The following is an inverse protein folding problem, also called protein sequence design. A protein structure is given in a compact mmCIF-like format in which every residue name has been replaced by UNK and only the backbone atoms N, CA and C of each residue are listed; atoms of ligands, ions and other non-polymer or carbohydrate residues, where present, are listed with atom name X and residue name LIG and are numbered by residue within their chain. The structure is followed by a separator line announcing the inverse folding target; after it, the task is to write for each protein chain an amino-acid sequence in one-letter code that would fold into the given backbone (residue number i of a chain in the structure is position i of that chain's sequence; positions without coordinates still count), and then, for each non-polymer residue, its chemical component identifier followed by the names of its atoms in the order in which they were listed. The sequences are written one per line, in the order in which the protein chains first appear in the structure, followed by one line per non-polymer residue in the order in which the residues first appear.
data_IF_630069317825
#
_entry.id   IF_630069317825
#
_cell.length_a   1.000
_cell.length_b   1.000
_cell.length_c   1.000
_cell.angle_alpha   90.00
_cell.angle_beta   90.00
_cell.angle_gamma   90.00
#
_symmetry.space_group_name_H-M   'P 1'
#
loop_
_entity.id
_entity.type
_entity.pdbx_description
1 polymer ?
#
# COMPACT_ATOMS: atom_id res chain seq x y z
N UNK A 1 -19.33 -32.85 -0.11
CA UNK A 1 -19.64 -30.99 -0.25
C UNK A 1 -17.85 -30.27 -0.23
N UNK A 2 -16.68 -30.82 -0.93
CA UNK A 2 -15.59 -30.29 -1.41
C UNK A 2 -15.70 -28.89 -1.85
N UNK A 3 -14.90 -27.77 -0.75
CA UNK A 3 -14.18 -26.92 -1.23
C UNK A 3 -12.87 -26.86 -2.15
N UNK A 4 -12.74 -26.62 -3.23
CA UNK A 4 -12.12 -26.98 -3.77
C UNK A 4 -10.78 -25.56 -3.33
N UNK A 5 -10.20 -25.59 -2.60
CA UNK A 5 -8.99 -24.56 -2.28
C UNK A 5 -7.97 -24.24 -3.68
N UNK A 6 -8.54 -23.47 -4.52
CA UNK A 6 -7.39 -22.85 -5.56
C UNK A 6 -6.43 -21.95 -4.96
N UNK A 7 -5.56 -22.25 -4.24
CA UNK A 7 -4.25 -21.78 -4.01
C UNK A 7 -3.52 -21.29 -4.96
N UNK A 8 -3.77 -20.30 -5.71
CA UNK A 8 -3.25 -19.42 -6.63
C UNK A 8 -1.86 -18.64 -6.16
N UNK A 9 -1.18 -19.61 -6.10
CA UNK A 9 0.08 -19.31 -5.47
C UNK A 9 1.30 -18.21 -6.18
N UNK A 10 0.47 -16.83 -5.88
CA UNK A 10 1.51 -15.99 -6.38
C UNK A 10 2.84 -15.93 -5.63
N UNK A 11 3.73 -15.99 -6.60
CA UNK A 11 5.12 -15.97 -6.47
C UNK A 11 5.52 -14.62 -6.61
N UNK A 12 6.25 -14.33 -5.28
CA UNK A 12 7.18 -13.04 -5.32
C UNK A 12 7.99 -13.44 -5.85
N UNK A 13 8.62 -12.61 -6.99
CA UNK A 13 10.23 -13.18 -7.58
C UNK A 13 11.09 -13.07 -6.35
N UNK A 14 11.66 -13.88 -6.02
CA UNK A 14 12.74 -13.66 -5.18
C UNK A 14 13.93 -12.57 -5.93
N UNK A 15 14.36 -11.98 -5.54
CA UNK A 15 15.35 -10.86 -5.71
C UNK A 15 16.57 -11.24 -6.57
N UNK A 16 16.91 -12.56 -6.37
CA UNK A 16 18.15 -13.22 -6.76
C UNK A 16 17.74 -13.80 -8.55
N UNK A 17 16.50 -13.27 -9.00
CA UNK A 17 16.08 -13.98 -9.96
C UNK A 17 16.12 -12.90 -11.56
N UNK A 18 16.39 -11.53 -10.96
CA UNK A 18 16.57 -10.27 -11.69
C UNK A 18 17.87 -9.95 -12.37
N UNK A 19 19.29 -10.41 -11.90
CA UNK A 19 20.53 -9.92 -12.00
C UNK A 19 20.93 -11.43 -12.97
N UNK A 20 20.06 -11.32 -14.52
CA UNK A 20 21.22 -11.75 -15.48
C UNK A 20 21.15 -9.78 -16.10
N UNK A 21 22.83 -9.56 -16.60
CA UNK A 21 23.01 -8.67 -17.12
C UNK A 21 22.76 -9.23 -18.78
N UNK A 22 21.36 -8.35 -19.30
CA UNK A 22 21.35 -8.86 -20.56
C UNK A 22 22.38 -8.26 -21.65
N UNK A 23 22.69 -8.97 -23.12
CA UNK A 23 23.42 -8.84 -23.94
C UNK A 23 23.11 -7.92 -25.31
N UNK A 24 21.74 -7.93 -25.12
CA UNK A 24 21.22 -6.56 -26.14
C UNK A 24 20.76 -5.13 -25.51
N UNK A 25 20.68 -4.22 -26.58
CA UNK A 25 20.36 -3.12 -25.73
C UNK A 25 18.42 -3.30 -25.57
N UNK A 26 18.15 -3.66 -26.94
CA UNK A 26 16.50 -3.91 -26.77
C UNK A 26 16.02 -4.55 -25.11
N UNK A 27 17.03 -5.47 -24.39
CA UNK A 27 16.30 -6.22 -23.41
C UNK A 27 16.71 -5.32 -22.14
N UNK A 28 17.65 -4.42 -22.30
CA UNK A 28 17.42 -3.40 -21.28
C UNK A 28 16.52 -1.97 -21.42
N UNK A 29 15.91 -2.22 -22.28
CA UNK A 29 14.67 -1.37 -22.54
C UNK A 29 13.59 -1.61 -21.94
N UNK A 30 13.44 -3.24 -22.00
CA UNK A 30 12.51 -4.17 -21.36
C UNK A 30 12.18 -4.01 -19.87
N UNK A 31 13.70 -4.19 -19.41
CA UNK A 31 14.26 -4.17 -18.00
C UNK A 31 13.83 -2.49 -17.27
N UNK A 32 14.25 -1.87 -18.21
CA UNK A 32 13.78 -0.21 -17.39
C UNK A 32 11.98 0.07 -17.37
N UNK A 33 11.37 -0.32 -18.52
CA UNK A 33 9.97 -0.45 -18.48
C UNK A 33 9.17 -1.23 -17.32
N UNK A 34 9.95 -2.36 -17.02
CA UNK A 34 9.65 -3.11 -15.99
C UNK A 34 9.68 -2.81 -14.49
N UNK A 35 10.77 -2.41 -14.21
CA UNK A 35 11.09 -1.55 -13.01
C UNK A 35 10.26 -0.13 -13.03
N UNK A 36 9.95 0.46 -14.37
CA UNK A 36 8.65 1.57 -14.04
C UNK A 36 7.51 1.30 -13.50
N UNK A 37 7.36 0.13 -14.27
CA UNK A 37 6.17 -0.64 -13.48
C UNK A 37 5.59 -1.27 -12.29
N UNK A 38 6.85 -1.76 -12.08
CA UNK A 38 6.63 -2.50 -10.45
C UNK A 38 6.71 -1.41 -9.39
N UNK A 39 7.90 -0.12 -9.51
CA UNK A 39 7.79 0.53 -8.71
C UNK A 39 6.17 1.58 -8.45
N UNK A 40 5.90 2.01 -9.58
CA UNK A 40 4.30 2.37 -9.81
C UNK A 40 3.35 1.41 -8.93
N UNK A 41 3.28 0.65 -9.68
CA UNK A 41 2.04 -0.83 -8.96
C UNK A 41 2.81 -0.75 -7.26
N UNK A 42 4.09 -0.93 -6.74
CA UNK A 42 4.48 -1.30 -5.71
C UNK A 42 4.08 0.39 -5.01
N UNK A 43 4.20 1.63 -5.36
CA UNK A 43 4.05 3.00 -4.95
C UNK A 43 2.39 3.18 -4.64
N UNK A 44 1.38 2.55 -5.54
CA UNK A 44 -0.20 2.64 -5.46
C UNK A 44 -0.52 1.24 -4.35
N UNK A 45 0.16 0.54 -4.11
CA UNK A 45 -0.45 -0.58 -3.35
C UNK A 45 0.27 -0.08 -1.71
N UNK A 46 1.08 0.54 -1.74
CA UNK A 46 1.42 1.28 -0.29
C UNK A 46 0.61 2.73 0.02
N UNK A 47 -0.20 3.40 -1.01
CA UNK A 47 -1.20 4.22 -1.03
C UNK A 47 -2.50 3.88 -0.58
N UNK A 48 -2.92 2.67 -0.80
CA UNK A 48 -3.51 1.62 -0.86
C UNK A 48 -4.00 0.91 0.48
N UNK A 49 -2.47 0.33 0.71
CA UNK A 49 -2.59 -0.16 2.35
C UNK A 49 -3.12 1.27 3.03
N UNK A 50 -1.93 2.80 3.05
CA UNK A 50 -2.29 3.45 3.69
C UNK A 50 -3.93 3.87 3.81
N UNK A 51 -4.53 4.15 2.87
CA UNK A 51 -5.91 4.36 2.98
C UNK A 51 -7.01 3.40 3.99
N UNK A 52 -5.94 2.19 3.74
CA UNK A 52 -7.59 1.11 4.32
C UNK A 52 -6.61 1.50 5.76
N UNK A 53 -5.41 1.56 5.86
CA UNK A 53 -5.22 1.72 7.59
C UNK A 53 -6.01 2.81 8.14
N UNK A 54 -6.08 4.02 7.23
CA UNK A 54 -6.33 5.37 7.87
C UNK A 54 -8.16 5.41 8.10
N UNK A 55 -8.87 4.66 6.97
CA UNK A 55 -10.23 4.43 7.54
C UNK A 55 -10.32 3.33 8.97
N UNK A 56 -9.88 2.42 9.09
CA UNK A 56 -10.00 1.61 10.37
C UNK A 56 -9.68 2.37 11.24
N UNK A 57 -8.64 3.19 11.47
CA UNK A 57 -8.60 4.28 12.84
C UNK A 57 -9.47 5.17 12.95
N UNK A 58 -10.01 6.02 11.46
CA UNK A 58 -11.05 6.85 11.76
C UNK A 58 -12.26 6.22 12.01
N UNK A 59 -12.60 4.49 11.80
CA UNK A 59 -13.72 3.72 12.09
C UNK A 59 -14.03 3.55 13.70
N UNK A 60 -12.54 3.26 14.07
CA UNK A 60 -12.64 3.05 15.48
C UNK A 60 -12.68 4.19 16.29
N UNK A 61 -12.04 5.30 16.14
CA UNK A 61 -12.65 6.60 16.36
C UNK A 61 -13.57 7.05 17.09
N UNK A 62 -13.99 6.97 16.15
CA UNK A 62 -15.72 7.69 15.65
C UNK A 62 -16.38 6.33 16.27
N UNK A 63 -16.43 5.29 16.62
CA UNK A 63 -17.20 4.15 17.36
C UNK A 63 -16.91 4.65 18.69
N UNK A 64 -15.29 4.65 19.17
CA UNK A 64 -14.90 5.23 20.62
C UNK A 64 -16.33 6.69 20.54
N UNK A 65 -16.24 7.13 20.21
CA UNK A 65 -16.63 8.60 19.94
C UNK A 65 -18.20 8.65 20.61
N UNK A 66 -18.81 7.93 19.31
CA UNK A 66 -20.36 7.39 19.33
C UNK A 66 -20.49 6.43 20.76
N UNK A 67 -20.02 5.78 21.47
CA UNK A 67 -20.40 4.69 22.26
C UNK A 67 -20.23 6.00 23.45
N UNK A 68 -18.70 6.39 23.91
CA UNK A 68 -19.40 7.28 25.01
C UNK A 68 -20.38 8.08 25.11
N UNK A 69 -20.97 8.81 23.87
CA UNK A 69 -21.69 10.14 24.03
C UNK A 69 -23.30 9.08 24.14
N UNK A 70 -23.47 7.70 23.49
CA UNK A 70 -24.26 7.47 24.24
C UNK A 70 -24.63 6.91 25.38
N UNK A 71 -23.31 6.66 26.57
CA UNK A 71 -23.54 6.66 27.75
C UNK A 71 -23.33 7.89 28.49
N UNK A 72 -22.63 8.67 28.25
CA UNK A 72 -22.95 10.12 28.81
C UNK A 72 -24.11 10.64 28.74
N UNK A 73 -24.79 10.69 27.33
CA UNK A 73 -26.13 10.95 27.34
C UNK A 73 -27.54 11.03 28.14
N UNK A 74 -27.30 9.42 28.41
CA UNK A 74 -28.23 8.84 29.27
C UNK A 74 -29.64 8.28 28.33
N UNK A 75 -29.30 8.74 26.44
CA UNK A 75 -30.23 8.83 25.59
C UNK A 75 -30.56 7.19 25.74
N UNK A 76 -29.73 6.67 26.15
CA UNK A 76 -30.39 4.78 26.05
C UNK A 76 -31.58 4.44 27.36
N UNK A 77 -31.35 5.15 28.34
CA UNK A 77 -32.66 5.62 29.45
C UNK A 77 -33.82 5.89 29.02
N UNK A 78 -33.86 6.69 27.93
CA UNK A 78 -34.92 7.64 27.80
C UNK A 78 -35.99 5.87 26.40
N UNK A 79 -34.92 5.98 25.87
CA UNK A 79 -35.84 5.06 24.72
C UNK A 79 -35.58 3.81 25.00
N UNK A 80 -35.31 3.08 25.62
CA UNK A 80 -35.13 1.52 25.95
C UNK A 80 -34.90 1.28 27.64
N UNK A 81 -35.95 1.79 29.08
CA UNK A 81 -36.14 2.23 29.88
C UNK A 81 -35.53 0.89 30.79
N UNK A 82 -36.00 -0.70 30.05
CA UNK A 82 -36.00 -1.76 30.41
C UNK A 82 -35.03 -2.45 30.10
N UNK A 83 -34.05 -1.95 28.91
CA UNK A 83 -33.11 -3.30 29.05
C UNK A 83 -31.87 -2.18 28.52
N UNK A 84 -32.19 -0.66 29.53
CA UNK A 84 -30.84 0.35 29.60
C UNK A 84 -29.72 0.27 30.16
N UNK A 85 -29.80 -0.27 30.96
CA UNK A 85 -28.27 -1.05 31.94
C UNK A 85 -27.63 -1.98 31.37
N UNK A 86 -28.30 -2.77 30.38
CA UNK A 86 -27.44 -4.09 29.69
C UNK A 86 -26.70 -3.08 28.73
N UNK A 87 -27.37 -2.25 27.75
CA UNK A 87 -27.01 -1.59 26.52
C UNK A 87 -25.71 -0.67 27.31
N UNK A 88 -26.39 0.07 27.84
CA UNK A 88 -24.77 0.97 28.60
C UNK A 88 -23.41 0.01 28.96
N UNK A 89 -23.78 -1.09 29.83
CA UNK A 89 -23.02 -2.05 30.04
C UNK A 89 -21.93 -2.82 28.50
N UNK A 90 -22.64 -3.05 27.58
CA UNK A 90 -22.42 -3.39 26.25
C UNK A 90 -21.65 -2.14 25.33
N UNK A 91 -22.41 -0.72 25.41
CA UNK A 91 -21.50 0.20 25.16
C UNK A 91 -20.50 0.64 25.46
N UNK A 92 -20.67 0.61 26.62
CA UNK A 92 -19.18 0.57 27.28
C UNK A 92 -17.90 -0.37 26.69
N UNK A 93 -17.98 -1.35 27.12
CA UNK A 93 -17.39 -3.07 26.76
C UNK A 93 -17.00 -2.21 25.34
N UNK A 94 -17.59 -2.41 24.50
CA UNK A 94 -17.47 -1.99 22.93
C UNK A 94 -16.35 -0.65 22.95
N UNK A 95 -16.56 0.83 23.57
CA UNK A 95 -16.14 1.41 23.54
C UNK A 95 -14.07 1.44 23.96
N UNK A 96 -14.63 0.60 24.82
CA UNK A 96 -13.07 0.36 25.46
C UNK A 96 -12.11 -0.89 24.35
N UNK A 97 -12.93 -1.91 24.01
CA UNK A 97 -12.39 -2.65 22.80
C UNK A 97 -11.72 -1.92 21.54
N UNK A 98 -12.63 -0.77 21.51
CA UNK A 98 -12.31 0.04 20.13
C UNK A 98 -10.91 0.76 20.81
N UNK A 99 -11.23 1.49 22.09
CA UNK A 99 -10.27 2.33 22.36
C UNK A 99 -8.90 1.38 22.75
N UNK A 100 -8.98 0.01 23.09
CA UNK A 100 -7.55 -0.69 23.46
C UNK A 100 -7.06 -1.22 21.71
N UNK A 101 -7.95 -1.33 20.78
CA UNK A 101 -7.46 -1.65 19.24
C UNK A 101 -6.65 -0.38 19.04
N UNK A 102 -7.20 0.53 19.60
CA UNK A 102 -6.52 2.24 18.64
C UNK A 102 -4.94 1.91 18.99
N UNK A 103 -4.84 1.97 20.12
CA UNK A 103 -3.71 1.80 20.99
C UNK A 103 -3.11 0.59 21.02
N UNK A 104 -2.79 -0.40 20.67
CA UNK A 104 -2.50 -1.50 20.24
C UNK A 104 -1.83 -1.84 19.17
N UNK A 105 -2.56 -1.49 17.98
CA UNK A 105 -2.30 -1.26 16.83
C UNK A 105 -1.39 -0.16 16.09
N UNK A 106 -1.20 0.79 16.91
CA UNK A 106 0.17 1.88 16.44
C UNK A 106 -0.49 2.58 15.01
N UNK A 107 -1.99 2.64 14.10
CA UNK A 107 -2.24 2.96 13.21
C UNK A 107 -1.59 3.69 12.47
N UNK A 108 -1.54 5.24 13.54
CA UNK A 108 -0.27 6.16 12.86
C UNK A 108 0.55 6.18 12.12
N UNK A 109 1.33 5.48 12.92
CA UNK A 109 2.60 5.32 13.05
C UNK A 109 2.85 4.13 11.33
N UNK A 110 1.86 3.26 11.23
CA UNK A 110 1.69 2.25 10.02
C UNK A 110 1.44 3.25 8.97
N UNK A 111 0.76 4.04 8.98
CA UNK A 111 -0.32 5.06 7.77
C UNK A 111 1.34 5.81 7.31
N UNK A 112 2.18 6.26 8.47
CA UNK A 112 3.51 7.07 7.95
C UNK A 112 4.15 5.91 7.25
N UNK A 113 4.55 5.12 8.12
CA UNK A 113 5.85 3.80 7.40
C UNK A 113 5.07 3.73 5.76
N UNK A 114 3.52 3.17 5.96
CA UNK A 114 3.15 3.29 4.18
C UNK A 114 3.30 4.45 3.48
N UNK A 115 3.09 5.88 4.38
CA UNK A 115 3.47 7.11 3.20
C UNK A 115 5.00 7.17 2.78
N UNK A 116 5.90 6.85 3.37
CA UNK A 116 7.08 7.11 3.43
C UNK A 116 7.74 6.25 2.43
N UNK A 117 7.00 4.76 2.33
CA UNK A 117 7.54 3.91 1.21
C UNK A 117 6.62 4.63 -0.01
N UNK A 118 5.54 4.69 -0.25
CA UNK A 118 5.37 5.06 -1.22
C UNK A 118 5.95 6.16 -1.63
N UNK A 119 6.17 7.43 -0.87
CA UNK A 119 7.04 8.18 -1.56
C UNK A 119 8.47 7.88 -1.89
N UNK A 120 8.81 7.08 -1.41
CA UNK A 120 10.29 6.48 -1.87
C UNK A 120 10.64 5.85 -3.36
N UNK A 121 8.91 4.95 -3.51
CA UNK A 121 8.93 4.14 -4.80
C UNK A 121 8.45 5.17 -5.86
N UNK A 122 7.61 6.24 -5.38
CA UNK A 122 7.33 7.22 -6.54
C UNK A 122 9.00 8.12 -6.63
N UNK A 123 9.60 8.10 -6.00
CA UNK A 123 10.69 8.95 -6.41
C UNK A 123 11.40 7.65 -7.08
N UNK A 124 11.49 6.55 -7.35
CA UNK A 124 11.99 5.90 -8.18
C UNK A 124 11.83 5.38 -9.46
N UNK A 125 10.13 5.68 -9.32
CA UNK A 125 9.42 5.69 -10.37
C UNK A 125 9.77 6.96 -11.62
N UNK A 126 9.62 8.26 -10.99
CA UNK A 126 9.60 9.58 -11.85
C UNK A 126 11.41 9.13 -12.23
N UNK A 127 12.58 9.37 -11.63
CA UNK A 127 14.08 8.77 -12.10
C UNK A 127 13.79 7.86 -12.82
N UNK A 128 12.84 6.77 -12.82
CA UNK A 128 12.85 5.49 -14.37
C UNK A 128 12.05 5.72 -15.21
N UNK A 129 11.29 6.75 -15.43
CA UNK A 129 10.23 7.59 -16.65
C UNK A 129 11.37 8.38 -17.16
N UNK A 130 11.97 9.51 -16.46
CA UNK A 130 12.66 10.40 -16.50
C UNK A 130 14.25 9.82 -17.32
N UNK A 131 14.76 8.44 -17.06
CA UNK A 131 15.86 8.10 -17.81
C UNK A 131 15.13 7.79 -19.32
N UNK A 132 13.90 6.94 -19.42
CA UNK A 132 13.33 6.31 -20.29
C UNK A 132 12.92 7.62 -21.42
N UNK A 133 12.71 8.93 -20.72
CA UNK A 133 12.41 10.21 -21.88
C UNK A 133 13.96 10.31 -22.60
N UNK A 134 14.80 10.64 -21.57
CA UNK A 134 16.33 10.94 -21.98
C UNK A 134 16.87 10.04 -23.11
N UNK A 135 16.63 8.74 -23.14
CA UNK A 135 17.26 7.80 -23.60
C UNK A 135 16.10 7.73 -25.33
N UNK A 136 15.11 7.72 -24.84
CA UNK A 136 14.53 8.64 -26.57
C UNK A 136 14.55 9.87 -27.32
N UNK A 137 14.91 10.51 -26.77
CA UNK A 137 15.57 11.83 -27.37
C UNK A 137 16.94 11.38 -27.77
N UNK A 138 17.44 10.61 -27.99
CA UNK A 138 19.31 10.32 -27.62
C UNK A 138 19.74 11.00 -27.18
N UNK A 139 19.63 11.73 -25.96
CA UNK A 139 20.21 12.80 -25.07
C UNK A 139 21.63 12.08 -24.61
N UNK A 140 21.77 10.38 -24.36
CA UNK A 140 22.60 10.16 -23.63
C UNK A 140 22.90 9.25 -24.14
N UNK A 141 24.65 9.19 -24.18
CA UNK A 141 25.10 7.73 -24.46
C UNK A 141 24.41 6.25 -23.68
N UNK A 142 24.26 5.23 -24.99
CA UNK A 142 23.63 4.05 -24.02
C UNK A 142 24.51 3.07 -22.86
N UNK A 143 25.98 3.50 -23.03
CA UNK A 143 26.90 3.16 -21.53
C UNK A 143 26.15 4.18 -20.39
N UNK A 144 25.78 5.15 -20.54
CA UNK A 144 25.55 6.15 -19.44
C UNK A 144 24.45 5.83 -19.32
N UNK A 145 22.92 5.04 -19.78
CA UNK A 145 21.81 4.92 -19.77
C UNK A 145 21.75 3.47 -18.76
N UNK A 146 22.89 3.04 -19.47
CA UNK A 146 23.39 1.46 -18.60
C UNK A 146 23.25 1.92 -17.25
N UNK A 147 24.98 2.82 -16.91
CA UNK A 147 25.16 3.51 -15.39
C UNK A 147 23.70 3.94 -14.75
N UNK A 148 22.98 4.45 -15.43
CA UNK A 148 22.08 5.70 -14.32
C UNK A 148 20.96 4.13 -13.87
N UNK A 149 20.62 3.42 -15.02
CA UNK A 149 19.69 2.13 -14.69
C UNK A 149 20.44 0.98 -13.34
N UNK A 150 21.87 1.15 -13.69
CA UNK A 150 22.09 0.55 -12.32
C UNK A 150 22.19 1.23 -10.87
N UNK A 151 22.29 2.60 -11.05
CA UNK A 151 21.91 3.37 -10.17
C UNK A 151 20.69 3.34 -9.74
N UNK A 152 19.61 3.38 -10.26
CA UNK A 152 17.86 3.46 -10.00
C UNK A 152 18.14 1.94 -9.47
N UNK A 153 18.48 0.77 -9.77
CA UNK A 153 18.24 -0.29 -9.42
C UNK A 153 18.97 -0.58 -8.36
N UNK A 154 19.80 -0.40 -7.93
CA UNK A 154 20.36 -0.41 -6.60
C UNK A 154 19.80 1.19 -5.24
N UNK A 155 19.13 1.58 -5.76
CA UNK A 155 18.13 2.50 -4.90
C UNK A 155 16.49 2.07 -4.97
N UNK A 156 16.20 1.03 -5.95
CA UNK A 156 15.20 0.46 -5.36
C UNK A 156 15.16 -0.78 -5.10
N UNK A 157 16.60 -1.89 -4.99
CA UNK A 157 16.34 -2.99 -3.81
C UNK A 157 16.71 -2.12 -2.43
N UNK A 158 17.43 -1.01 -2.10
CA UNK A 158 17.71 -0.43 -0.61
C UNK A 158 16.23 -0.38 -0.61
N UNK A 159 15.43 0.61 -1.29
CA UNK A 159 14.11 1.08 -1.35
C UNK A 159 12.89 -0.37 -0.30
N UNK A 160 13.32 -1.75 -1.18
CA UNK A 160 12.54 -3.06 -1.05
C UNK A 160 13.05 -3.41 0.81
N UNK A 161 14.33 -3.39 0.73
CA UNK A 161 14.97 -4.00 2.25
C UNK A 161 14.87 -3.29 3.12
N UNK A 162 14.89 -1.89 3.26
CA UNK A 162 14.25 -0.54 4.27
C UNK A 162 12.49 -0.74 4.38
N UNK A 163 11.78 -1.00 3.77
CA UNK A 163 10.27 -0.93 3.87
C UNK A 163 9.97 -2.06 3.75
N UNK A 164 11.11 -3.52 4.52
CA UNK A 164 10.67 -5.26 4.65
C UNK A 164 9.56 -5.22 5.49
N UNK A 165 9.91 -4.56 6.60
CA UNK A 165 8.71 -4.05 7.60
C UNK A 165 7.41 -3.54 7.45
N UNK A 166 6.77 -2.97 6.06
CA UNK A 166 6.16 -2.00 6.19
C UNK A 166 5.07 -3.23 4.48
N UNK A 167 5.16 -4.14 4.42
CA UNK A 167 5.01 -4.47 3.40
C UNK A 167 3.30 -4.40 2.88
N UNK A 168 2.72 -4.35 1.45
CA UNK A 168 1.56 -3.91 1.54
C UNK A 168 1.19 -5.61 1.67
N UNK A 169 -0.46 -6.09 2.08
CA UNK A 169 -1.00 -7.30 1.58
C UNK A 169 -1.50 -7.15 -0.16
N UNK A 170 -1.40 -8.54 -0.54
CA UNK A 170 -1.97 -9.25 -1.67
C UNK A 170 -3.20 -8.48 -2.30
N UNK A 171 -3.73 -7.67 -1.90
CA UNK A 171 -4.79 -7.38 -2.46
C UNK A 171 -5.24 -6.06 -2.31
N UNK A 172 -4.09 -4.85 -1.61
CA UNK A 172 -4.04 -4.08 -2.10
C UNK A 172 -3.17 -4.11 -3.59
N UNK A 173 -1.82 -4.66 -3.45
CA UNK A 173 -1.59 -4.96 -5.22
C UNK A 173 -2.23 -5.01 -6.08
N UNK A 174 -3.36 -6.25 -5.89
CA UNK A 174 -4.94 -6.49 -6.89
C UNK A 174 -5.11 -4.82 -7.37
N UNK A 175 -5.74 -4.39 -5.95
CA UNK A 175 -6.30 -3.02 -6.15
C UNK A 175 -5.63 -1.69 -6.64
N UNK A 176 -4.18 -1.52 -6.54
CA UNK A 176 -3.28 -1.26 -7.21
C UNK A 176 -3.58 -1.47 -9.15
N UNK A 177 -3.27 -2.32 -9.44
CA UNK A 177 -3.52 -2.60 -10.56
C UNK A 177 -4.73 -2.42 -11.20
N UNK A 178 -5.63 -2.66 -10.51
CA UNK A 178 -6.96 -2.23 -11.07
C UNK A 178 -7.03 -0.74 -11.52
N UNK A 179 -6.77 -0.03 -9.98
CA UNK A 179 -6.68 1.41 -10.53
C UNK A 179 -5.81 2.17 -11.76
N UNK A 180 -4.84 1.52 -11.53
CA UNK A 180 -3.69 1.70 -12.93
C UNK A 180 -4.07 2.11 -14.44
N UNK A 181 -4.97 0.52 -14.37
CA UNK A 181 -5.52 -0.29 -15.41
C UNK A 181 -6.85 1.30 -15.66
N UNK A 182 -7.26 1.05 -14.82
CA UNK A 182 -8.84 2.56 -15.25
C UNK A 182 -8.22 3.49 -15.30
N UNK A 183 -7.48 3.92 -14.94
CA UNK A 183 -6.70 5.14 -15.47
C UNK A 183 -5.81 5.33 -16.94
N UNK A 184 -5.31 4.49 -17.14
CA UNK A 184 -4.84 3.99 -18.81
C UNK A 184 -6.13 3.90 -19.74
N UNK A 185 -7.00 3.73 -19.53
CA UNK A 185 -8.22 3.49 -20.22
C UNK A 185 -8.67 4.97 -21.03
N UNK A 186 -8.67 4.67 -22.13
CA UNK A 186 -8.78 6.41 -22.69
C UNK A 186 -10.14 6.68 -22.24
N UNK A 187 -10.70 7.74 -22.50
CA UNK A 187 -12.24 8.07 -21.90
C UNK A 187 -12.39 8.09 -23.46
N UNK A 188 -13.72 7.49 -23.78
CA UNK A 188 -14.22 7.85 -25.06
C UNK A 188 -15.56 8.14 -24.67
#
# INVERSE_FOLDING_TARGET
MEFMQSSHNIRIPTVQESIRVPASTDNIFAQIEKLRDDARVTQEAHLTAKARKTRLYIVLGFGTIIFNVLIATGVLDIFFPDIANLLIKAAAVLALGFAATQTLLSYPREVERHSAAAESFGRIYRRVDFLIAEAKDESKAGDEVIRDFREIMNHHLAAIERNKSCTPNPRDYVRARRQLKSVAAPLY
#
